data_IF_675216941474
#
_entry.id   IF_675216941474
#
_cell.length_a   1.000
_cell.length_b   1.000
_cell.length_c   1.000
_cell.angle_alpha   90.00
_cell.angle_beta   90.00
_cell.angle_gamma   90.00
#
_symmetry.space_group_name_H-M   'P 1'
#
loop_
_entity.id
_entity.type
_entity.pdbx_description
1 polymer ?
#
# COMPACT_ATOMS: atom_id res chain seq x y z
N UNK A 1 12.62 -63.88 4.85
CA UNK A 1 13.31 -63.46 6.86
C UNK A 1 12.76 -62.19 6.98
N UNK A 2 12.29 -62.47 7.61
CA UNK A 2 11.60 -61.24 8.64
C UNK A 2 12.79 -59.90 8.87
N UNK A 3 12.91 -58.53 8.80
CA UNK A 3 13.22 -57.18 9.21
C UNK A 3 12.53 -57.45 10.61
N UNK A 4 13.73 -57.32 11.65
CA UNK A 4 13.55 -57.28 13.08
C UNK A 4 13.62 -55.85 13.14
N UNK A 5 12.25 -55.65 13.36
CA UNK A 5 11.72 -54.30 14.16
C UNK A 5 12.23 -54.20 15.11
N UNK A 6 13.64 -52.84 15.08
CA UNK A 6 14.40 -52.61 16.23
C UNK A 6 13.34 -51.97 17.46
N UNK A 7 12.53 -52.64 18.27
CA UNK A 7 12.42 -52.28 19.56
C UNK A 7 13.37 -51.37 20.24
N UNK A 8 13.12 -49.97 19.84
CA UNK A 8 13.79 -49.11 20.52
C UNK A 8 13.53 -49.47 22.26
N UNK A 9 14.28 -49.70 22.97
CA UNK A 9 14.33 -49.95 24.58
C UNK A 9 13.65 -48.25 24.92
N UNK A 10 12.68 -48.14 25.81
CA UNK A 10 12.47 -47.42 26.60
C UNK A 10 13.30 -46.71 27.64
N UNK A 11 13.92 -46.00 27.52
CA UNK A 11 14.45 -45.80 29.21
C UNK A 11 13.16 -45.56 29.83
N UNK A 12 13.22 -46.03 31.22
CA UNK A 12 11.86 -45.96 32.23
C UNK A 12 11.62 -44.27 32.32
N UNK A 13 12.71 -43.86 32.11
CA UNK A 13 12.87 -42.29 32.98
C UNK A 13 12.12 -41.27 31.83
N UNK A 14 12.63 -41.60 30.55
CA UNK A 14 11.85 -40.96 29.38
C UNK A 14 10.15 -40.91 29.21
N UNK A 15 9.95 -42.52 29.37
CA UNK A 15 8.54 -42.72 30.08
C UNK A 15 7.60 -42.49 30.82
N UNK A 16 8.58 -42.28 32.17
CA UNK A 16 7.98 -41.35 32.83
C UNK A 16 7.60 -40.16 32.66
N UNK A 17 8.39 -39.34 32.03
CA UNK A 17 8.49 -38.08 31.86
C UNK A 17 7.58 -37.63 30.79
N UNK A 18 7.56 -38.36 29.47
CA UNK A 18 6.28 -38.64 28.72
C UNK A 18 4.92 -37.92 29.37
N UNK A 19 4.16 -39.27 30.16
CA UNK A 19 3.03 -39.17 30.79
C UNK A 19 2.94 -37.91 31.98
N UNK A 20 3.82 -37.39 32.22
CA UNK A 20 3.80 -36.05 33.07
C UNK A 20 3.76 -34.83 32.50
N UNK A 21 4.28 -34.68 31.06
CA UNK A 21 4.74 -33.46 30.00
C UNK A 21 3.25 -33.18 29.51
N UNK A 22 1.91 -33.48 29.44
CA UNK A 22 0.73 -33.23 29.26
C UNK A 22 0.11 -32.14 30.92
N UNK A 23 0.42 -32.64 32.01
CA UNK A 23 -0.15 -32.05 32.94
C UNK A 23 1.05 -30.51 32.88
N UNK A 24 2.27 -31.16 33.18
CA UNK A 24 3.18 -29.77 32.85
C UNK A 24 3.11 -28.78 31.78
N UNK A 25 2.82 -28.82 30.91
CA UNK A 25 2.15 -28.09 29.44
C UNK A 25 0.82 -27.29 30.27
N UNK A 26 0.03 -28.07 30.34
CA UNK A 26 -0.81 -27.82 31.38
C UNK A 26 -1.13 -26.26 32.27
N UNK A 27 0.23 -26.68 33.34
CA UNK A 27 0.50 -25.51 34.13
C UNK A 27 1.09 -24.63 33.32
N UNK A 28 1.60 -24.87 32.35
CA UNK A 28 2.70 -23.54 31.47
C UNK A 28 1.48 -23.13 30.84
N UNK A 29 0.18 -23.08 30.35
CA UNK A 29 -0.55 -22.36 29.66
C UNK A 29 -1.47 -21.73 31.12
N UNK A 30 -1.39 -22.13 32.05
CA UNK A 30 -2.37 -21.59 32.91
C UNK A 30 -1.56 -20.32 33.43
N UNK A 31 -0.50 -20.80 33.83
CA UNK A 31 0.78 -19.47 34.85
C UNK A 31 1.03 -18.88 33.37
N UNK A 32 0.64 -19.11 32.25
CA UNK A 32 0.55 -18.19 30.39
C UNK A 32 2.26 -18.05 30.38
N UNK A 33 3.32 -18.96 30.93
CA UNK A 33 4.70 -19.17 29.85
C UNK A 33 4.23 -20.02 29.08
N UNK A 34 4.43 -19.22 28.41
CA UNK A 34 5.21 -19.46 26.93
C UNK A 34 5.88 -19.81 25.98
N UNK A 35 6.91 -19.47 26.96
CA UNK A 35 8.66 -19.76 27.01
C UNK A 35 9.11 -21.13 26.89
N UNK A 36 8.47 -21.73 28.40
CA UNK A 36 8.64 -23.08 28.78
C UNK A 36 7.99 -24.58 27.65
N UNK A 37 6.65 -23.96 27.69
CA UNK A 37 5.67 -24.46 26.94
C UNK A 37 6.30 -24.73 25.58
N UNK A 38 6.83 -23.82 24.95
CA UNK A 38 7.43 -24.25 23.67
C UNK A 38 9.16 -24.90 23.49
N UNK A 39 9.69 -24.82 24.56
CA UNK A 39 11.06 -25.40 25.05
C UNK A 39 10.56 -27.36 25.47
N UNK A 40 9.65 -27.30 25.78
CA UNK A 40 8.91 -28.63 26.55
C UNK A 40 8.61 -29.17 25.46
N UNK A 41 7.99 -28.71 24.22
CA UNK A 41 7.04 -28.95 22.98
C UNK A 41 8.40 -29.19 21.66
N UNK A 42 9.19 -28.88 21.80
CA UNK A 42 10.37 -29.07 21.14
C UNK A 42 11.50 -30.15 21.26
N UNK A 43 11.65 -29.96 23.01
CA UNK A 43 11.98 -31.62 23.44
C UNK A 43 11.34 -32.66 23.10
N UNK A 44 9.67 -32.50 23.42
CA UNK A 44 9.25 -33.30 22.21
C UNK A 44 8.90 -34.00 21.03
N UNK A 45 9.08 -33.09 20.60
CA UNK A 45 8.85 -33.02 18.67
C UNK A 45 11.25 -33.55 18.79
N UNK A 46 11.81 -33.80 19.42
CA UNK A 46 13.00 -34.40 19.36
C UNK A 46 13.45 -35.51 19.56
N UNK A 47 12.17 -36.11 20.92
CA UNK A 47 12.14 -37.57 21.41
C UNK A 47 11.92 -38.67 20.33
N UNK A 48 12.65 -39.80 20.14
CA UNK A 48 12.29 -40.94 19.30
C UNK A 48 10.92 -42.10 19.87
N UNK A 49 10.20 -41.63 21.33
CA UNK A 49 9.64 -42.32 21.74
C UNK A 49 8.37 -41.86 21.41
N UNK A 50 7.19 -42.74 20.06
CA UNK A 50 6.19 -42.42 19.69
C UNK A 50 4.81 -42.60 20.23
N UNK A 51 3.94 -42.79 21.02
CA UNK A 51 2.92 -43.33 21.17
C UNK A 51 2.02 -42.36 21.59
N UNK A 52 0.74 -43.00 20.61
CA UNK A 52 0.20 -42.32 19.75
C UNK A 52 -1.23 -41.70 20.53
N UNK A 53 -1.51 -42.02 22.04
CA UNK A 53 -2.74 -41.39 22.80
C UNK A 53 -1.84 -39.84 23.27
N UNK A 54 -0.56 -39.85 23.12
CA UNK A 54 0.24 -38.81 23.86
C UNK A 54 0.52 -37.66 22.95
N UNK A 55 1.06 -38.57 22.15
CA UNK A 55 1.07 -37.72 20.70
C UNK A 55 -0.24 -36.67 20.43
N UNK A 56 -1.25 -37.64 20.20
CA UNK A 56 -2.26 -36.54 19.82
C UNK A 56 -2.95 -35.33 21.41
N UNK A 57 -2.30 -36.16 22.92
CA UNK A 57 -2.55 -35.03 23.96
C UNK A 57 -2.01 -33.89 23.63
N UNK A 58 -0.62 -34.48 23.39
CA UNK A 58 0.36 -33.01 22.94
C UNK A 58 0.32 -32.10 21.95
N UNK A 59 -0.08 -32.60 20.51
CA UNK A 59 -0.66 -32.14 19.36
C UNK A 59 -1.99 -30.99 19.68
N UNK A 60 -3.09 -31.41 20.51
CA UNK A 60 -4.00 -30.78 21.04
C UNK A 60 -3.54 -29.51 21.66
N UNK A 61 -2.27 -29.52 22.72
CA UNK A 61 -1.75 -28.56 23.51
C UNK A 61 -0.99 -27.48 22.67
N UNK A 62 -0.29 -28.15 21.70
CA UNK A 62 0.76 -27.26 20.39
C UNK A 62 -1.09 -26.24 19.95
N UNK A 63 -1.65 -26.94 19.81
CA UNK A 63 -2.54 -26.43 18.85
C UNK A 63 -2.69 -25.02 19.63
N UNK A 64 -2.77 -25.16 20.84
CA UNK A 64 -3.81 -24.71 21.86
C UNK A 64 -2.82 -23.38 22.52
N UNK A 65 -0.96 -23.77 22.66
CA UNK A 65 -0.28 -22.77 22.48
C UNK A 65 -0.16 -21.87 21.35
N UNK A 66 -0.37 -22.21 20.39
CA UNK A 66 0.12 -21.57 18.98
C UNK A 66 -1.46 -20.68 18.84
N UNK A 67 -2.56 -21.17 18.95
CA UNK A 67 -3.89 -19.73 19.52
C UNK A 67 -3.73 -19.03 20.28
N UNK A 68 -2.83 -19.27 21.80
CA UNK A 68 -3.06 -18.04 22.63
C UNK A 68 -1.60 -17.79 22.05
N UNK A 69 -0.94 -17.89 21.82
CA UNK A 69 0.37 -17.01 20.73
C UNK A 69 -0.15 -15.94 19.86
N UNK A 70 -0.87 -16.74 18.81
CA UNK A 70 -1.61 -15.63 17.92
C UNK A 70 -2.79 -14.81 18.53
N UNK A 71 -3.58 -15.00 19.63
CA UNK A 71 -4.23 -14.19 20.23
C UNK A 71 -3.54 -13.37 21.36
N UNK A 72 -2.36 -13.68 21.63
CA UNK A 72 -1.97 -12.56 22.22
C UNK A 72 -0.94 -11.71 21.57
N UNK A 73 -0.50 -12.17 20.24
CA UNK A 73 -0.03 -10.98 19.39
C UNK A 73 -1.14 -10.07 18.94
N UNK A 74 -2.44 -10.89 18.58
CA UNK A 74 -3.74 -9.83 17.96
C UNK A 74 -4.10 -9.04 19.16
N UNK A 75 -3.93 -9.19 20.29
CA UNK A 75 -4.34 -8.60 21.32
C UNK A 75 -3.31 -6.88 21.79
N UNK A 76 -2.38 -7.42 21.62
CA UNK A 76 -1.57 -6.20 21.85
C UNK A 76 -1.25 -5.30 20.69
N UNK A 77 -1.31 -5.95 19.07
CA UNK A 77 -2.00 -5.16 18.34
C UNK A 77 -2.88 -4.34 18.47
N UNK A 78 -4.04 -5.07 18.90
CA UNK A 78 -5.41 -3.75 19.22
C UNK A 78 -5.05 -3.09 20.46
N UNK A 79 -4.59 -3.21 21.51
CA UNK A 79 -4.23 -2.55 22.94
C UNK A 79 -3.28 -1.71 22.16
N UNK A 80 -1.86 -1.59 21.60
CA UNK A 80 -1.33 -0.56 20.93
C UNK A 80 -2.08 0.45 20.01
N UNK A 81 -3.01 -0.10 19.30
CA UNK A 81 -3.47 1.06 18.24
C UNK A 81 -4.76 1.69 19.21
N UNK A 82 -5.46 1.33 20.45
CA UNK A 82 -6.02 1.79 21.48
C UNK A 82 -5.48 2.54 21.88
N UNK A 83 -4.25 2.70 22.92
CA UNK A 83 -3.38 3.57 23.15
C UNK A 83 -3.05 4.32 22.40
N UNK A 84 -2.40 4.36 21.19
CA UNK A 84 -2.54 5.55 20.19
C UNK A 84 -2.98 6.05 19.87
N UNK A 85 -4.53 5.28 19.50
CA UNK A 85 -6.10 6.22 18.92
C UNK A 85 -6.55 7.49 19.71
N UNK A 86 -6.43 7.22 21.14
CA UNK A 86 -7.04 7.86 22.25
C UNK A 86 -6.09 8.66 23.12
N UNK A 87 -5.03 9.43 22.57
CA UNK A 87 -4.10 9.81 23.33
C UNK A 87 -3.67 9.67 24.90
N UNK A 88 -4.15 8.74 25.11
CA UNK A 88 -4.08 7.99 26.49
C UNK A 88 -2.53 7.61 26.66
N UNK A 89 -1.45 9.04 27.02
CA UNK A 89 -0.45 8.18 27.69
C UNK A 89 -0.86 7.80 29.32
N UNK A 90 -1.31 7.05 29.77
CA UNK A 90 -1.26 5.96 30.59
C UNK A 90 0.18 5.18 30.92
N UNK A 91 1.47 5.84 31.49
CA UNK A 91 2.39 5.35 31.76
C UNK A 91 1.73 3.93 32.91
N UNK A 92 2.23 3.28 32.21
CA UNK A 92 1.90 1.87 33.08
C UNK A 92 0.56 1.23 32.64
N UNK A 93 0.21 1.11 31.68
CA UNK A 93 -0.64 0.27 31.17
C UNK A 93 -0.35 -0.97 30.50
N UNK A 94 -0.20 -2.21 31.58
CA UNK A 94 0.40 -3.58 31.24
C UNK A 94 0.13 -4.00 29.99
N UNK A 95 0.49 -4.54 29.02
CA UNK A 95 1.05 -5.81 28.64
C UNK A 95 1.44 -5.56 27.30
N UNK A 96 2.73 -5.66 26.87
CA UNK A 96 3.70 -5.91 26.15
C UNK A 96 4.11 -4.93 25.11
N UNK A 97 4.85 -3.90 25.34
CA UNK A 97 5.65 -3.60 24.00
C UNK A 97 5.77 -4.12 22.73
N UNK A 98 6.43 -3.47 22.01
CA UNK A 98 7.22 -3.80 20.27
C UNK A 98 7.66 -5.20 20.82
N UNK A 99 8.35 -5.28 22.03
CA UNK A 99 9.21 -6.13 22.06
C UNK A 99 8.24 -7.62 22.58
N UNK A 100 7.64 -8.00 23.21
CA UNK A 100 6.40 -8.98 23.30
C UNK A 100 5.56 -9.58 22.10
N UNK A 101 5.46 -8.35 21.06
CA UNK A 101 5.02 -9.24 20.15
C UNK A 101 6.03 -9.57 19.18
N UNK A 102 7.49 -9.73 19.22
CA UNK A 102 8.19 -9.98 18.59
C UNK A 102 8.77 -11.12 19.42
N UNK A 103 9.01 -11.06 20.81
CA UNK A 103 8.45 -12.47 20.89
C UNK A 103 7.82 -13.52 20.70
N UNK A 104 6.21 -13.19 20.43
CA UNK A 104 5.24 -14.02 20.27
C UNK A 104 5.78 -14.86 18.75
N UNK A 105 5.82 -13.59 18.05
CA UNK A 105 6.27 -14.12 16.25
C UNK A 105 7.69 -15.15 16.54
N UNK A 106 8.74 -14.86 16.71
CA UNK A 106 9.59 -15.47 17.62
C UNK A 106 9.52 -17.16 17.65
N UNK A 107 8.34 -17.30 18.81
CA UNK A 107 8.23 -18.79 19.25
C UNK A 107 6.89 -19.54 18.39
N UNK A 108 6.33 -18.87 17.92
CA UNK A 108 5.42 -19.00 16.51
C UNK A 108 6.02 -19.99 15.49
N UNK A 109 7.10 -19.43 15.05
CA UNK A 109 8.68 -19.49 13.87
C UNK A 109 9.28 -20.73 14.87
N UNK A 110 9.66 -20.63 15.95
CA UNK A 110 10.06 -21.87 16.27
C UNK A 110 9.47 -23.17 16.41
N UNK A 111 8.43 -22.82 16.43
CA UNK A 111 7.07 -24.30 16.35
C UNK A 111 6.78 -24.37 14.95
N UNK A 112 7.38 -24.02 14.02
CA UNK A 112 7.20 -24.18 12.92
C UNK A 112 5.89 -23.57 12.19
N UNK A 113 5.06 -22.76 12.87
CA UNK A 113 3.89 -22.18 12.75
C UNK A 113 4.29 -20.97 11.60
N UNK A 114 5.79 -20.68 10.83
CA UNK A 114 6.41 -19.47 10.02
C UNK A 114 5.18 -18.57 9.37
N UNK A 115 4.85 -19.11 8.70
CA UNK A 115 3.76 -18.21 7.72
C UNK A 115 2.74 -17.49 8.67
N UNK A 116 2.29 -18.04 10.10
CA UNK A 116 1.25 -17.43 10.45
C UNK A 116 2.07 -16.26 11.42
N UNK A 117 3.30 -16.50 11.98
CA UNK A 117 3.87 -15.73 12.45
C UNK A 117 4.47 -14.57 11.12
N UNK A 118 4.74 -14.29 10.23
CA UNK A 118 5.02 -13.56 8.96
C UNK A 118 3.74 -12.58 8.81
N UNK A 119 2.12 -13.32 8.87
CA UNK A 119 0.72 -13.04 8.69
C UNK A 119 0.65 -11.70 9.59
N UNK A 120 0.90 -12.48 10.96
CA UNK A 120 0.88 -11.60 11.94
C UNK A 120 1.59 -10.03 12.09
N UNK A 121 3.20 -10.62 11.80
CA UNK A 121 4.10 -9.31 11.32
C UNK A 121 3.71 -8.60 10.77
N UNK A 122 2.86 -9.05 8.98
CA UNK A 122 2.63 -8.01 7.92
C UNK A 122 1.30 -7.41 8.32
N UNK A 123 0.18 -7.98 9.26
CA UNK A 123 -0.70 -7.18 10.12
C UNK A 123 -0.12 -5.87 10.88
N UNK A 124 0.91 -6.18 11.73
CA UNK A 124 1.44 -4.98 12.70
C UNK A 124 1.96 -4.14 11.75
N UNK A 125 2.78 -4.41 10.94
CA UNK A 125 3.27 -3.45 9.52
C UNK A 125 2.00 -2.69 9.27
N UNK A 126 0.67 -3.17 8.37
CA UNK A 126 -0.05 -2.58 8.43
C UNK A 126 -0.99 -1.47 9.48
N UNK A 127 -1.07 -2.23 10.25
CA UNK A 127 -1.37 -0.93 11.46
C UNK A 127 -0.90 0.17 11.57
N UNK A 128 0.47 0.07 12.04
CA UNK A 128 1.52 0.82 11.95
C UNK A 128 1.05 2.30 10.86
N UNK A 129 1.24 1.51 9.06
CA UNK A 129 1.50 2.31 8.58
C UNK A 129 0.10 3.15 8.21
N UNK A 130 -1.23 2.37 8.45
CA UNK A 130 -2.74 3.00 8.58
C UNK A 130 -2.57 4.13 9.73
N UNK A 131 -1.72 4.37 10.69
CA UNK A 131 -1.87 5.20 12.03
C UNK A 131 -0.96 6.32 11.32
N UNK A 132 0.03 5.76 10.90
CA UNK A 132 1.01 7.22 10.51
C UNK A 132 0.32 7.73 9.44
N UNK A 133 -0.54 6.83 8.67
CA UNK A 133 -1.38 8.03 7.39
C UNK A 133 -2.46 8.28 7.37
N UNK A 134 -2.99 8.33 9.34
CA UNK A 134 -4.29 9.25 9.47
C UNK A 134 -3.48 10.74 9.85
N UNK A 135 -2.62 10.19 10.84
CA UNK A 135 -1.56 11.74 11.02
C UNK A 135 -1.54 12.79 9.70
N UNK A 136 -1.16 12.16 8.48
CA UNK A 136 -1.27 12.47 7.81
C UNK A 136 -2.40 13.56 6.84
N UNK A 137 -2.57 15.14 7.82
CA UNK A 137 -3.44 15.74 6.78
C UNK A 137 -3.42 15.69 5.40
N UNK A 138 -4.51 16.20 5.21
CA UNK A 138 -4.87 16.60 3.23
C UNK A 138 -4.05 18.05 3.20
N UNK A 139 -2.78 17.43 2.89
CA UNK A 139 -1.98 18.69 2.36
C UNK A 139 -3.40 19.59 1.56
N UNK A 140 -2.63 20.92 1.59
CA UNK A 140 -3.56 22.23 0.79
C UNK A 140 -2.67 22.19 -0.74
N UNK A 141 -1.95 21.60 -1.11
CA UNK A 141 -1.71 21.29 -2.19
C UNK A 141 -1.69 19.58 -2.64
N UNK A 142 -2.51 18.89 -3.68
CA UNK A 142 -2.57 17.90 -4.15
C UNK A 142 -1.56 17.20 -4.23
N UNK A 143 -0.62 17.32 -4.85
CA UNK A 143 0.53 16.79 -6.01
C UNK A 143 1.62 16.44 -4.63
N UNK A 144 1.41 17.12 -3.63
CA UNK A 144 2.32 17.28 -1.86
C UNK A 144 1.95 16.09 -1.49
N UNK A 145 0.27 15.84 -1.11
CA UNK A 145 -0.26 14.90 -0.33
C UNK A 145 -0.14 13.43 -1.18
N UNK A 146 -0.24 13.18 -2.50
CA UNK A 146 0.26 12.40 -3.37
C UNK A 146 1.50 11.62 -3.15
N UNK A 147 2.69 12.12 -3.29
CA UNK A 147 4.09 12.26 -2.68
C UNK A 147 4.25 11.66 -1.55
N UNK A 148 3.92 12.35 -0.65
CA UNK A 148 4.39 12.25 0.66
C UNK A 148 3.35 10.65 0.87
N UNK A 149 2.29 10.68 0.83
CA UNK A 149 1.47 9.25 0.84
C UNK A 149 2.15 7.90 0.12
N UNK A 150 2.55 8.29 -1.10
CA UNK A 150 3.31 7.34 -2.19
C UNK A 150 4.35 6.97 -1.14
N UNK A 151 5.48 8.24 -1.42
CA UNK A 151 6.28 7.81 -0.04
C UNK A 151 6.82 7.20 0.92
N UNK A 152 5.54 7.03 2.22
CA UNK A 152 5.22 6.37 3.42
C UNK A 152 5.04 5.27 2.80
N UNK A 153 3.87 4.77 1.83
CA UNK A 153 3.39 3.07 1.83
C UNK A 153 5.16 2.40 0.86
N UNK A 154 5.87 3.24 0.24
CA UNK A 154 6.30 2.19 -0.96
C UNK A 154 7.85 2.25 0.40
N UNK A 155 8.02 3.32 1.16
CA UNK A 155 9.22 2.72 2.10
C UNK A 155 8.86 2.13 3.07
N UNK A 156 7.96 1.77 3.56
CA UNK A 156 7.27 0.60 4.38
C UNK A 156 6.89 -1.02 3.90
N UNK A 157 6.69 -0.84 2.36
CA UNK A 157 6.88 -1.76 1.39
C UNK A 157 8.00 -2.32 1.11
N UNK A 158 8.71 -1.69 0.70
CA UNK A 158 10.50 -1.80 0.45
C UNK A 158 10.86 -2.74 1.91
N UNK A 159 10.58 -2.21 3.12
CA UNK A 159 11.84 -2.43 3.61
C UNK A 159 11.38 -3.64 4.77
N UNK A 160 9.92 -4.12 4.23
CA UNK A 160 9.37 -5.42 4.10
C UNK A 160 10.18 -6.47 3.48
N UNK A 161 10.09 -6.19 2.06
CA UNK A 161 10.39 -6.72 1.17
C UNK A 161 12.04 -7.36 1.71
N UNK A 162 12.81 -6.37 1.64
CA UNK A 162 14.29 -6.39 1.65
C UNK A 162 14.77 -7.23 3.06
N UNK A 163 13.51 -7.19 3.94
CA UNK A 163 13.69 -8.06 5.09
C UNK A 163 13.94 -9.23 4.82
N UNK A 164 12.85 -9.43 4.02
CA UNK A 164 12.48 -11.52 3.38
C UNK A 164 13.15 -11.59 2.28
N UNK A 165 14.26 -10.87 1.52
CA UNK A 165 14.38 -11.32 0.29
C UNK A 165 15.15 -13.01 0.34
N UNK A 166 15.88 -12.95 1.64
CA UNK A 166 16.53 -14.35 1.70
C UNK A 166 15.15 -15.83 1.90
N UNK A 167 14.21 -15.45 2.06
CA UNK A 167 13.18 -16.19 3.00
C UNK A 167 11.93 -16.56 1.76
N UNK A 168 12.62 -17.08 1.00
CA UNK A 168 11.29 -17.46 -0.57
C UNK A 168 10.18 -17.93 -0.33
N UNK A 169 10.15 -19.03 0.87
CA UNK A 169 8.97 -20.02 1.30
C UNK A 169 7.94 -18.54 1.96
N UNK A 170 8.32 -17.13 1.85
CA UNK A 170 7.40 -16.51 2.23
C UNK A 170 6.74 -15.59 1.44
N UNK A 171 7.07 -15.57 0.21
CA UNK A 171 7.62 -14.56 -0.89
C UNK A 171 5.74 -14.02 -1.18
N UNK A 172 4.84 -15.04 -1.91
CA UNK A 172 3.26 -15.54 -1.65
C UNK A 172 2.61 -14.41 -1.31
N UNK A 173 3.10 -14.85 0.40
CA UNK A 173 2.27 -14.02 1.50
C UNK A 173 2.89 -12.72 1.37
N UNK A 174 4.39 -12.36 1.40
CA UNK A 174 4.45 -10.77 1.12
C UNK A 174 3.98 -10.40 0.10
N UNK A 175 3.97 -10.97 -1.14
CA UNK A 175 3.66 -10.02 -2.60
C UNK A 175 2.01 -9.58 -2.54
N UNK A 176 1.14 -10.59 -1.54
CA UNK A 176 -0.08 -10.56 -1.54
C UNK A 176 -0.48 -8.94 0.17
N UNK A 177 0.62 -9.10 0.73
CA UNK A 177 0.59 -8.02 1.94
C UNK A 177 1.26 -6.49 0.73
N UNK A 178 1.93 -6.56 -0.20
CA UNK A 178 2.31 -5.47 -0.54
C UNK A 178 1.28 -5.08 -1.80
N UNK A 179 0.56 -5.59 -2.14
CA UNK A 179 -0.81 -5.80 -3.22
C UNK A 179 -1.69 -4.93 -2.10
N UNK A 180 -2.25 -5.35 -1.24
CA UNK A 180 -3.21 -4.82 -0.50
C UNK A 180 -2.62 -3.58 0.08
N UNK A 181 -1.63 -3.37 0.50
CA UNK A 181 -1.35 -2.13 0.63
C UNK A 181 -1.68 -0.61 -0.24
N UNK A 182 -0.69 -1.31 -1.66
CA UNK A 182 -0.88 -0.67 -2.53
C UNK A 182 -2.24 -0.21 -2.91
N UNK A 183 -3.39 -1.36 -2.65
CA UNK A 183 -4.83 -0.75 -3.32
C UNK A 183 -5.20 0.24 -2.15
N UNK A 184 -4.38 0.07 -0.55
CA UNK A 184 -5.55 1.05 0.48
C UNK A 184 -4.56 2.56 -0.31
N UNK A 185 -3.35 2.14 -0.68
CA UNK A 185 -2.73 3.75 -0.62
C UNK A 185 -3.31 4.31 -2.09
N UNK A 186 -3.60 3.55 -3.43
CA UNK A 186 -4.27 3.99 -4.18
C UNK A 186 -5.99 4.17 -4.43
N UNK A 187 -6.37 3.51 -3.46
CA UNK A 187 -7.93 3.77 -3.17
C UNK A 187 -8.09 5.66 -2.27
N UNK A 188 -7.04 5.68 -1.61
CA UNK A 188 -7.03 7.30 -0.95
C UNK A 188 -6.66 7.81 -1.84
N UNK A 189 -5.63 7.62 -3.08
CA UNK A 189 -5.20 8.95 -4.35
C UNK A 189 -6.70 8.95 -4.99
N UNK A 190 -7.05 8.17 -5.05
CA UNK A 190 -8.22 7.94 -6.29
C UNK A 190 -9.37 9.10 -5.29
N UNK A 191 -9.67 8.95 -4.41
CA UNK A 191 -10.70 9.32 -3.28
C UNK A 191 -10.28 11.17 -3.51
N UNK A 192 -9.45 11.16 -2.71
CA UNK A 192 -8.65 12.45 -2.12
C UNK A 192 -8.38 13.38 -2.97
N UNK A 193 -7.87 13.05 -4.65
CA UNK A 193 -7.24 13.77 -5.64
C UNK A 193 -8.20 14.16 -6.79
N UNK A 194 -8.26 11.95 -7.58
CA UNK A 194 -8.81 11.90 -8.58
C UNK A 194 -10.23 12.30 -8.50
N UNK A 195 -11.19 12.13 -7.80
CA UNK A 195 -12.18 12.31 -7.85
C UNK A 195 -12.74 13.84 -7.35
N UNK A 196 -12.02 14.75 -6.68
CA UNK A 196 -12.22 15.73 -6.46
C UNK A 196 -12.44 16.85 -7.41
N UNK A 197 -13.06 16.35 -8.88
CA UNK A 197 -12.37 17.48 -10.26
C UNK A 197 -11.27 18.09 -10.24
N UNK A 198 -9.97 17.20 -10.27
CA UNK A 198 -8.49 18.23 -10.06
C UNK A 198 -8.33 18.55 -11.75
N UNK A 199 -7.63 19.28 -12.03
CA UNK A 199 -6.89 20.16 -13.16
C UNK A 199 -6.24 18.66 -13.93
N UNK A 200 -6.24 18.93 -15.20
CA UNK A 200 -5.46 17.84 -16.09
C UNK A 200 -4.40 18.09 -15.49
N UNK A 201 -3.75 18.79 -15.25
CA UNK A 201 -1.98 18.86 -15.07
C UNK A 201 -1.82 18.27 -13.62
N UNK A 202 -3.14 18.06 -12.64
CA UNK A 202 -2.29 17.45 -11.41
C UNK A 202 -3.26 16.01 -12.33
N UNK A 203 -3.95 15.22 -12.70
CA UNK A 203 -4.16 14.38 -13.15
C UNK A 203 -2.86 13.58 -13.91
N UNK A 204 -1.92 14.67 -14.36
CA UNK A 204 -1.17 14.04 -15.52
C UNK A 204 -0.08 13.75 -14.67
N UNK A 205 0.65 14.70 -13.79
CA UNK A 205 1.75 14.57 -12.36
C UNK A 205 1.64 13.62 -11.59
N UNK A 206 0.02 13.18 -10.90
CA UNK A 206 -0.23 12.13 -10.22
C UNK A 206 0.34 10.68 -10.96
N UNK A 207 -0.40 10.65 -12.16
CA UNK A 207 0.19 9.35 -12.69
C UNK A 207 1.21 9.34 -12.60
N UNK A 208 2.35 10.53 -13.16
CA UNK A 208 3.80 10.52 -13.80
C UNK A 208 4.40 9.96 -12.16
N UNK A 209 4.42 10.15 -11.06
CA UNK A 209 4.48 10.32 -9.77
C UNK A 209 4.50 8.71 -9.55
N UNK A 210 3.22 8.35 -9.41
CA UNK A 210 2.51 6.71 -9.18
C UNK A 210 3.79 6.03 -10.01
N UNK A 211 3.99 6.57 -11.59
CA UNK A 211 4.80 5.70 -12.25
C UNK A 211 6.43 5.41 -11.76
N UNK A 212 6.69 6.59 -11.59
CA UNK A 212 8.02 6.68 -11.04
C UNK A 212 8.29 5.82 -10.12
N UNK A 213 7.29 5.92 -8.58
CA UNK A 213 7.17 4.74 -7.63
C UNK A 213 7.50 3.60 -7.93
N UNK A 214 6.82 2.88 -8.99
CA UNK A 214 6.73 1.50 -9.59
C UNK A 214 7.58 0.90 -9.79
N UNK A 215 8.63 2.08 -10.61
CA UNK A 215 10.07 1.85 -11.44
C UNK A 215 10.93 1.45 -9.41
N UNK A 216 10.80 2.34 -8.76
CA UNK A 216 11.50 2.40 -7.77
C UNK A 216 10.98 0.93 -7.20
N UNK A 217 9.85 0.34 -6.77
CA UNK A 217 9.64 -1.16 -6.32
C UNK A 217 10.24 -2.07 -7.38
N UNK A 218 10.08 -1.73 -8.89
CA UNK A 218 10.79 -2.74 -9.23
C UNK A 218 12.48 -2.61 -9.12
N UNK A 219 13.02 -1.85 -8.72
CA UNK A 219 14.12 -2.33 -8.60
C UNK A 219 14.37 -2.91 -7.26
N UNK A 220 13.58 -2.77 -6.30
CA UNK A 220 13.55 -3.94 -5.36
C UNK A 220 13.10 -4.97 -5.04
N UNK A 221 12.46 -5.38 -6.48
CA UNK A 221 12.34 -6.81 -7.01
C UNK A 221 10.66 -7.39 -6.29
N UNK A 222 9.98 -6.46 -6.27
CA UNK A 222 8.48 -6.43 -6.78
C UNK A 222 7.90 -5.56 -7.54
N UNK A 223 7.33 -5.69 -8.57
CA UNK A 223 6.58 -5.21 -9.95
C UNK A 223 4.73 -5.74 -9.72
N UNK A 224 4.17 -4.35 -9.44
CA UNK A 224 2.83 -3.97 -9.37
C UNK A 224 2.17 -3.11 -9.91
N UNK A 225 3.23 -2.80 -10.81
CA UNK A 225 2.48 -1.88 -11.93
C UNK A 225 1.17 -2.02 -12.46
N UNK A 226 0.61 -3.33 -12.74
CA UNK A 226 -0.58 -4.00 -12.91
C UNK A 226 -1.48 -3.11 -11.90
N UNK A 227 -1.38 -3.14 -10.97
CA UNK A 227 -2.13 -2.66 -9.87
C UNK A 227 -2.77 -1.71 -9.63
N UNK A 228 -1.54 -0.57 -10.29
CA UNK A 228 -2.01 1.00 -10.25
C UNK A 228 -2.56 1.02 -11.39
N UNK A 229 -2.53 0.55 -12.59
CA UNK A 229 -3.19 0.63 -14.10
C UNK A 229 -4.99 -0.26 -13.45
N UNK A 230 -4.94 -0.94 -13.30
CA UNK A 230 -6.05 -1.39 -12.71
C UNK A 230 -7.18 -1.03 -12.00
N UNK A 231 -6.57 -0.08 -10.75
CA UNK A 231 -7.15 0.41 -9.87
C UNK A 231 -7.59 1.78 -10.02
N UNK A 232 -6.43 2.21 -10.04
CA UNK A 232 -6.63 4.06 -10.96
C UNK A 232 -6.81 4.38 -12.68
N UNK A 233 -6.79 3.34 -13.31
CA UNK A 233 -6.97 3.80 -14.82
C UNK A 233 -8.42 4.37 -15.00
N UNK A 234 -9.61 3.74 -14.75
CA UNK A 234 -10.60 3.81 -15.02
C UNK A 234 -11.12 5.15 -14.20
N UNK A 235 -10.52 5.63 -13.30
CA UNK A 235 -10.99 6.97 -12.43
C UNK A 235 -10.21 8.21 -13.13
N UNK A 236 -9.39 7.55 -13.41
CA UNK A 236 -8.31 8.41 -14.18
C UNK A 236 -8.79 9.05 -15.79
N UNK A 237 -9.23 7.76 -16.32
CA UNK A 237 -10.23 8.05 -17.43
C UNK A 237 -11.52 9.01 -17.14
N UNK A 238 -12.24 8.87 -16.59
CA UNK A 238 -13.44 9.68 -16.43
C UNK A 238 -13.10 10.89 -16.13
N UNK A 239 -12.08 11.26 -15.10
CA UNK A 239 -11.30 12.44 -14.93
C UNK A 239 -11.30 13.03 -15.86
N UNK A 240 -10.15 13.23 -16.94
CA UNK A 240 -10.09 13.08 -18.16
C UNK A 240 -11.08 13.78 -19.07
N UNK A 241 -12.15 12.64 -19.48
CA UNK A 241 -13.10 12.34 -19.98
C UNK A 241 -13.68 14.01 -19.62
N UNK A 242 -13.99 14.00 -18.30
CA UNK A 242 -14.84 15.04 -17.42
C UNK A 242 -14.02 16.45 -18.01
N UNK A 243 -13.05 16.51 -17.51
CA UNK A 243 -11.70 17.70 -17.60
C UNK A 243 -12.27 18.52 -19.34
N UNK A 244 -12.28 17.12 -20.33
CA UNK A 244 -12.45 17.46 -21.68
C UNK A 244 -13.53 18.10 -22.15
N UNK A 245 -14.75 17.62 -21.12
CA UNK A 245 -16.32 17.66 -21.45
C UNK A 245 -16.47 19.30 -21.10
N UNK A 246 -16.11 20.06 -19.62
CA UNK A 246 -15.94 20.89 -19.08
C UNK A 246 -15.80 21.94 -20.18
N UNK A 247 -14.16 21.63 -20.60
CA UNK A 247 -13.77 22.46 -21.38
C UNK A 247 -14.35 22.91 -22.48
N UNK A 248 -14.80 21.66 -23.21
CA UNK A 248 -15.65 21.98 -24.38
C UNK A 248 -16.92 22.68 -24.08
N UNK A 249 -17.43 22.54 -23.12
CA UNK A 249 -18.92 23.28 -22.79
C UNK A 249 -18.63 24.99 -22.29
N UNK A 250 -17.52 25.04 -21.83
CA UNK A 250 -17.08 26.12 -21.07
C UNK A 250 -16.73 27.17 -22.57
N UNK A 251 -16.42 26.66 -23.28
CA UNK A 251 -16.42 27.31 -24.78
C UNK A 251 -17.20 27.52 -25.55
N UNK A 252 -18.27 25.96 -25.82
CA UNK A 252 -19.59 26.69 -26.23
C UNK A 252 -20.63 27.54 -25.79
N UNK A 253 -20.46 27.52 -24.35
CA UNK A 253 -20.86 28.82 -23.72
C UNK A 253 -20.58 30.57 -23.84
N UNK A 254 -18.92 30.70 -23.94
CA UNK A 254 -18.52 31.48 -24.58
C UNK A 254 -18.54 32.20 -26.18
N UNK A 255 -18.53 31.06 -26.83
CA UNK A 255 -18.75 30.88 -28.56
C UNK A 255 -20.67 31.51 -28.56
N UNK A 256 -21.48 31.22 -27.45
CA UNK A 256 -22.80 31.49 -27.98
C UNK A 256 -22.87 32.96 -27.16
N UNK A 257 -22.02 34.09 -26.23
CA UNK A 257 -22.78 34.69 -26.10
C UNK A 257 -21.66 35.70 -26.99
N UNK A 258 -20.58 35.49 -27.54
CA UNK A 258 -19.72 35.73 -28.25
C UNK A 258 -20.66 36.69 -29.70
N UNK A 259 -20.20 38.41 -29.79
CA UNK A 259 -20.23 39.15 -30.59
C UNK A 259 -19.40 39.01 -31.87
N UNK A 260 -19.67 38.64 -33.10
CA UNK A 260 -18.33 38.33 -33.72
C UNK A 260 -17.54 39.88 -33.67
N UNK A 261 -16.63 39.88 -33.78
CA UNK A 261 -15.65 40.91 -33.83
C UNK A 261 -14.05 40.48 -34.14
N UNK A 262 -13.57 41.28 -35.45
CA UNK A 262 -12.05 40.52 -35.50
C UNK A 262 -11.06 41.10 -34.10
N UNK A 263 -10.36 40.11 -34.12
CA UNK A 263 -9.32 40.19 -33.13
C UNK A 263 -8.76 41.07 -33.31
N UNK A 264 -8.60 42.45 -32.54
CA UNK A 264 -7.42 43.50 -33.02
C UNK A 264 -6.68 43.70 -31.79
N UNK A 265 -4.77 43.73 -31.95
CA UNK A 265 -3.87 43.43 -31.47
C UNK A 265 -3.12 44.70 -31.59
N UNK A 266 -4.21 45.79 -31.27
CA UNK A 266 -3.56 47.07 -30.91
C UNK A 266 -2.19 47.92 -32.22
N UNK A 267 -0.98 46.50 -32.12
CA UNK A 267 0.06 46.88 -33.46
C UNK A 267 0.44 45.89 -34.42
N UNK A 268 0.76 45.80 -35.35
CA UNK A 268 1.53 44.69 -36.40
C UNK A 268 2.21 43.59 -36.04
N UNK A 269 3.26 44.69 -35.03
CA UNK A 269 4.29 44.14 -34.19
C UNK A 269 3.97 42.52 -33.00
N UNK A 270 2.27 42.74 -32.33
CA UNK A 270 1.87 42.43 -31.64
C UNK A 270 1.31 40.85 -32.34
N UNK A 271 0.64 41.22 -33.37
CA UNK A 271 0.11 40.21 -34.74
C UNK A 271 1.47 39.51 -35.49
N UNK A 272 2.40 40.34 -35.33
CA UNK A 272 3.74 39.09 -35.86
C UNK A 272 4.52 37.91 -34.58
N UNK A 273 4.05 38.63 -33.24
CA UNK A 273 4.70 37.90 -32.08
C UNK A 273 3.87 36.63 -32.12
N UNK A 274 2.23 37.28 -32.02
CA UNK A 274 1.05 36.32 -31.71
C UNK A 274 1.20 35.08 -32.67
N UNK A 275 1.77 35.36 -34.26
CA UNK A 275 1.88 34.59 -35.33
C UNK A 275 2.99 33.52 -34.97
N UNK A 276 4.03 33.79 -34.51
CA UNK A 276 5.21 33.18 -34.44
C UNK A 276 5.14 32.63 -32.78
N UNK A 277 3.58 32.93 -31.34
CA UNK A 277 3.79 32.10 -30.59
C UNK A 277 2.65 30.82 -30.87
N UNK A 278 1.90 31.28 -31.74
CA UNK A 278 0.99 30.13 -32.62
C UNK A 278 2.24 28.92 -33.60
N UNK A 279 2.70 29.40 -34.14
CA UNK A 279 3.37 28.87 -34.84
C UNK A 279 4.11 27.65 -34.20
N UNK A 280 5.29 28.61 -33.11
CA UNK A 280 6.13 27.79 -32.24
C UNK A 280 4.80 26.38 -31.33
N UNK A 281 3.68 26.68 -31.30
CA UNK A 281 2.84 25.57 -30.77
C UNK A 281 2.52 24.60 -31.90
N UNK A 282 2.53 24.79 -33.39
CA UNK A 282 2.53 24.19 -34.78
C UNK A 282 0.93 24.12 -35.31
N UNK A 283 1.01 25.89 -34.89
CA UNK A 283 -0.79 25.80 -35.43
C UNK A 283 -0.44 27.55 -36.25
N UNK A 284 -0.81 26.77 -37.63
CA UNK A 284 -1.23 28.23 -38.34
C UNK A 284 -2.40 29.11 -38.63
N UNK A 285 -2.16 30.22 -38.53
CA UNK A 285 -2.85 31.47 -38.72
C UNK A 285 -2.57 32.38 -39.32
N UNK A 286 -2.13 32.15 -40.46
CA UNK A 286 -1.81 32.93 -41.60
C UNK A 286 -2.90 33.54 -42.44
N UNK A 287 -3.78 32.40 -42.96
CA UNK A 287 -4.98 32.46 -43.26
C UNK A 287 -5.91 33.61 -42.73
N UNK A 288 -5.91 33.71 -41.43
CA UNK A 288 -6.81 34.57 -41.19
C UNK A 288 -6.11 36.42 -41.11
N UNK A 289 -5.05 36.35 -41.17
CA UNK A 289 -4.84 37.78 -41.25
C UNK A 289 -5.39 38.73 -41.87
N UNK A 290 -5.84 39.96 -41.70
CA UNK A 290 -6.68 41.19 -42.49
C UNK A 290 -5.60 41.58 -43.63
N UNK A 291 -6.18 41.51 -44.56
CA UNK A 291 -5.96 42.39 -45.95
C UNK A 291 -5.91 44.05 -45.86
N UNK A 292 -6.91 44.60 -44.85
CA UNK A 292 -7.27 45.71 -44.56
C UNK A 292 -6.96 46.63 -43.51
N UNK A 293 -6.60 45.62 -42.27
CA UNK A 293 -5.62 46.15 -41.13
C UNK A 293 -4.89 45.24 -40.32
N UNK A 294 -3.47 45.69 -40.78
CA UNK A 294 -2.06 45.00 -40.44
C UNK A 294 -1.96 44.55 -38.50
N UNK A 295 -3.05 45.25 -37.85
CA UNK A 295 -2.92 45.51 -36.51
C UNK A 295 -3.97 44.07 -36.03
N UNK A 296 -5.14 43.41 -37.12
CA UNK A 296 -5.94 42.65 -36.75
C UNK A 296 -6.04 41.42 -37.44
N UNK A 297 -6.63 40.02 -37.16
CA UNK A 297 -6.53 39.24 -37.24
C UNK A 297 -8.65 39.18 -37.61
N UNK A 298 -8.93 38.20 -38.48
CA UNK A 298 -10.34 37.91 -39.13
C UNK A 298 -10.92 36.65 -38.45
N UNK A 299 -9.96 36.45 -37.04
CA UNK A 299 -10.94 35.55 -36.38
C UNK A 299 -11.31 35.85 -34.83
N UNK A 300 -12.03 35.64 -33.84
CA UNK A 300 -12.52 36.40 -33.03
C UNK A 300 -11.12 35.27 -31.62
N UNK A 301 -10.93 36.14 -30.88
CA UNK A 301 -10.11 36.14 -29.62
C UNK A 301 -10.26 35.14 -29.04
N UNK A 302 -11.61 34.67 -29.21
CA UNK A 302 -12.38 33.41 -27.92
C UNK A 302 -11.88 32.01 -28.88
N UNK A 303 -12.20 32.36 -30.40
CA UNK A 303 -11.67 31.25 -31.05
C UNK A 303 -9.79 31.12 -31.17
N UNK A 304 -8.97 31.62 -30.91
CA UNK A 304 -7.73 32.01 -30.93
C UNK A 304 -7.37 31.57 -29.55
N UNK A 305 -8.06 31.73 -28.22
CA UNK A 305 -7.74 30.76 -26.95
C UNK A 305 -8.00 29.74 -27.17
N UNK A 306 -9.55 29.12 -27.58
CA UNK A 306 -9.62 28.18 -27.55
C UNK A 306 -8.69 27.01 -28.36
N UNK A 307 -8.28 27.24 -29.64
CA UNK A 307 -7.13 26.64 -30.32
C UNK A 307 -6.34 26.59 -29.48
N UNK A 308 -5.24 27.49 -29.07
CA UNK A 308 -4.68 27.06 -27.91
C UNK A 308 -4.73 26.03 -26.69
N UNK A 309 -5.94 26.44 -25.87
CA UNK A 309 -6.25 25.34 -24.78
C UNK A 309 -6.49 24.15 -25.76
N UNK A 310 -7.30 23.56 -26.76
CA UNK A 310 -7.45 22.54 -27.51
C UNK A 310 -6.10 21.77 -27.68
N UNK A 311 -5.09 22.63 -28.07
CA UNK A 311 -4.03 21.76 -28.69
C UNK A 311 -2.77 21.50 -27.46
N UNK A 312 -3.16 22.45 -26.39
CA UNK A 312 -2.36 21.92 -25.49
C UNK A 312 -2.78 20.62 -24.52
N UNK A 313 -4.13 20.18 -24.50
CA UNK A 313 -4.90 19.21 -24.00
C UNK A 313 -4.44 18.10 -24.89
N UNK A 314 -4.61 17.90 -26.65
CA UNK A 314 -4.04 16.96 -27.70
C UNK A 314 -2.51 16.36 -27.62
#
# INVERSE_FOLDING_TARGET
MPVAESVAIKSPDESAWLNELPAELDDCIAHRDMEHAVELIMEWKSCNTKEATIDAQLTLRETQIVQLLSEKARFIFITQFYVLLVQVRRPGALHGGPRAIKKAINLLTILGRASQAVDLYLKKRSTVLRTTTRELTMSEEPLSYVRQLSQQFLDVISDVVKEFLMQPEHFSLILHWCSGELSVMLSLIRKHVIEVAPTMAVLAHTWRILMIHCDNLITVGVDLSFEVHRLLAPSLKIAIETNFSNIIESVRLRVSEERWKAYHMESESNVNRFIEEMSDMGLSVDWALSTTQCSSINITQNACHFSRVAFMLA
#
